data_IF_601852063113
#
_entry.id   IF_601852063113
#
_cell.length_a   1.000
_cell.length_b   1.000
_cell.length_c   1.000
_cell.angle_alpha   90.00
_cell.angle_beta   90.00
_cell.angle_gamma   90.00
#
_symmetry.space_group_name_H-M   'P 1'
#
loop_
_entity.id
_entity.type
_entity.pdbx_description
1 polymer ?
#
# COMPACT_ATOMS: atom_id res chain seq x y z
N UNK A 1 -28.23 -33.27 9.82
CA UNK A 1 -26.91 -32.22 9.07
C UNK A 1 -25.60 -32.94 8.73
N UNK A 2 -25.15 -33.25 8.05
CA UNK A 2 -24.15 -33.93 7.56
C UNK A 2 -23.23 -32.91 7.06
N UNK A 3 -22.32 -32.18 8.10
CA UNK A 3 -21.62 -31.32 7.58
C UNK A 3 -20.15 -31.81 6.83
N UNK A 4 -20.06 -32.78 6.82
CA UNK A 4 -18.93 -33.55 6.21
C UNK A 4 -19.24 -34.30 4.94
N UNK A 5 -18.20 -34.25 3.96
CA UNK A 5 -18.18 -35.42 2.38
C UNK A 5 -17.85 -36.36 2.76
N UNK A 6 -16.95 -36.66 4.17
CA UNK A 6 -16.16 -38.13 3.95
C UNK A 6 -15.54 -38.01 5.31
N UNK A 7 -14.89 -39.21 6.00
CA UNK A 7 -14.54 -39.00 6.81
C UNK A 7 -13.34 -38.80 6.85
N UNK A 8 -12.39 -38.37 5.60
CA UNK A 8 -11.25 -37.54 5.40
C UNK A 8 -11.14 -36.15 5.53
N UNK A 9 -12.69 -35.56 4.95
CA UNK A 9 -13.06 -34.35 5.26
C UNK A 9 -13.36 -34.18 6.56
N UNK A 10 -13.46 -34.99 7.57
CA UNK A 10 -13.68 -34.46 8.48
C UNK A 10 -12.23 -34.58 9.58
N UNK A 11 -11.25 -35.64 9.51
CA UNK A 11 -10.62 -35.73 9.67
C UNK A 11 -9.44 -34.52 9.58
N UNK A 12 -9.34 -33.67 7.90
CA UNK A 12 -8.96 -32.69 7.64
C UNK A 12 -9.58 -31.53 8.66
N UNK A 13 -10.24 -31.20 8.48
CA UNK A 13 -10.88 -30.40 9.56
C UNK A 13 -10.94 -30.38 11.03
N UNK A 14 -10.48 -31.36 11.92
CA UNK A 14 -10.26 -31.37 12.87
C UNK A 14 -8.45 -31.10 13.09
N UNK A 15 -7.79 -31.55 12.06
CA UNK A 15 -6.33 -31.20 12.31
C UNK A 15 -6.24 -30.12 11.76
N UNK A 16 -7.08 -28.98 10.79
CA UNK A 16 -7.05 -27.59 11.14
C UNK A 16 -7.32 -27.06 12.02
N UNK A 17 -8.57 -27.38 12.69
CA UNK A 17 -8.64 -26.94 14.01
C UNK A 17 -8.30 -26.72 15.28
N UNK A 18 -7.24 -28.47 15.01
CA UNK A 18 -6.66 -28.27 16.54
C UNK A 18 -4.86 -28.17 16.15
N UNK A 19 -4.81 -27.78 14.68
CA UNK A 19 -3.84 -27.12 14.88
C UNK A 19 -2.17 -28.13 14.79
N UNK A 20 -2.88 -29.11 14.32
CA UNK A 20 -2.53 -30.70 14.82
C UNK A 20 -1.29 -31.03 13.59
N UNK A 21 -0.36 -31.36 13.72
CA UNK A 21 0.88 -31.61 13.08
C UNK A 21 0.49 -32.11 11.45
N UNK A 22 1.14 -31.76 10.09
CA UNK A 22 0.44 -32.42 9.23
C UNK A 22 0.64 -34.08 9.41
N UNK A 23 -0.57 -35.13 9.25
CA UNK A 23 0.43 -36.31 9.03
C UNK A 23 1.75 -36.36 8.22
N UNK A 24 2.76 -37.30 8.91
CA UNK A 24 3.73 -37.72 8.01
C UNK A 24 3.05 -38.94 6.54
N UNK A 25 3.49 -38.15 5.70
CA UNK A 25 2.94 -38.90 4.53
C UNK A 25 4.04 -39.73 3.79
N UNK A 26 4.23 -41.51 3.59
CA UNK A 26 5.17 -41.85 2.84
C UNK A 26 4.68 -41.88 1.39
N UNK A 27 5.58 -41.95 0.08
CA UNK A 27 4.98 -42.07 -1.16
C UNK A 27 6.41 -42.68 -1.78
N UNK A 28 6.19 -43.13 -3.06
CA UNK A 28 7.15 -43.58 -3.63
C UNK A 28 7.63 -42.82 -4.15
N UNK A 29 9.33 -42.57 -3.91
CA UNK A 29 9.81 -40.97 -4.49
C UNK A 29 10.25 -40.92 -6.23
N UNK A 30 9.72 -40.04 -6.97
CA UNK A 30 9.93 -39.61 -7.67
C UNK A 30 11.36 -39.67 -8.79
N UNK A 31 12.69 -40.01 -7.53
CA UNK A 31 13.69 -39.75 -8.15
C UNK A 31 14.65 -41.40 -7.58
N UNK A 32 14.43 -41.68 -6.54
CA UNK A 32 15.24 -43.01 -6.23
C UNK A 32 14.25 -44.06 -6.42
N UNK A 33 13.12 -43.68 -6.63
CA UNK A 33 11.78 -44.90 -6.76
C UNK A 33 11.92 -46.21 -5.15
N UNK A 34 12.38 -45.13 -3.85
CA UNK A 34 11.95 -46.48 -2.62
C UNK A 34 10.69 -45.61 -2.01
N UNK A 35 10.28 -46.09 -1.24
CA UNK A 35 9.29 -45.90 -0.33
C UNK A 35 9.64 -45.26 0.56
N UNK A 36 9.69 -44.08 0.92
CA UNK A 36 10.02 -43.30 1.84
C UNK A 36 8.69 -41.98 1.94
N UNK A 37 9.02 -41.43 3.60
CA UNK A 37 8.70 -40.19 3.62
C UNK A 37 8.63 -39.52 2.89
N UNK A 38 7.92 -38.73 2.57
CA UNK A 38 7.69 -36.95 1.49
C UNK A 38 8.67 -35.97 2.53
N UNK A 39 9.54 -35.28 1.94
CA UNK A 39 10.10 -34.18 2.76
C UNK A 39 9.79 -32.98 1.43
N UNK A 40 9.67 -33.17 0.49
CA UNK A 40 9.42 -32.09 -0.71
C UNK A 40 8.68 -32.51 -1.84
N UNK A 41 7.69 -31.65 -2.11
CA UNK A 41 6.47 -31.78 -2.79
C UNK A 41 7.08 -30.26 -4.27
N UNK A 42 6.50 -31.36 -5.24
CA UNK A 42 7.30 -30.50 -6.27
C UNK A 42 5.65 -30.65 -7.27
N UNK A 43 5.27 -29.40 -7.78
CA UNK A 43 4.03 -28.74 -9.06
C UNK A 43 4.75 -28.75 -10.21
N UNK A 44 4.89 -29.58 -11.03
CA UNK A 44 5.09 -30.04 -12.54
C UNK A 44 3.95 -30.08 -13.44
N UNK A 45 3.61 -29.38 -14.40
CA UNK A 45 2.07 -30.24 -15.57
C UNK A 45 1.50 -30.59 -14.64
N UNK A 46 1.06 -29.46 -13.74
CA UNK A 46 -0.57 -29.79 -13.19
C UNK A 46 -0.37 -31.47 -12.26
N UNK A 47 0.64 -31.89 -12.18
CA UNK A 47 0.68 -33.22 -11.42
C UNK A 47 1.88 -32.53 -9.93
N UNK A 48 1.56 -33.60 -8.79
CA UNK A 48 2.79 -33.10 -7.62
C UNK A 48 3.53 -34.72 -7.97
N UNK A 49 4.80 -34.02 -8.20
CA UNK A 49 5.75 -34.87 -7.43
C UNK A 49 6.37 -34.64 -6.22
N UNK A 50 6.48 -36.23 -5.67
CA UNK A 50 6.82 -36.15 -4.13
C UNK A 50 8.21 -36.75 -4.33
N UNK A 51 9.06 -35.84 -3.16
CA UNK A 51 11.23 -36.51 -3.16
C UNK A 51 11.01 -36.91 -1.10
N UNK A 52 11.54 -37.11 -1.55
CA UNK A 52 12.24 -37.95 0.01
C UNK A 52 13.22 -36.95 0.84
N UNK A 53 14.18 -36.41 -0.23
CA UNK A 53 15.03 -35.68 0.49
C UNK A 53 15.87 -34.85 -0.18
N UNK A 54 16.75 -33.66 0.12
CA UNK A 54 17.47 -32.72 -0.56
C UNK A 54 18.52 -33.23 -2.01
N UNK A 55 19.39 -34.37 -1.74
CA UNK A 55 19.67 -34.74 -2.91
C UNK A 55 19.20 -35.19 -4.16
N UNK A 56 17.43 -35.62 -3.75
CA UNK A 56 16.52 -36.16 -4.75
C UNK A 56 15.75 -35.02 -5.52
N UNK A 57 15.48 -34.19 -4.63
CA UNK A 57 15.32 -32.37 -5.32
C UNK A 57 16.03 -31.82 -6.07
N UNK A 58 17.73 -31.89 -5.63
CA UNK A 58 18.55 -31.66 -6.56
C UNK A 58 18.57 -32.39 -7.71
N UNK A 59 18.57 -33.44 -8.22
CA UNK A 59 18.51 -34.64 -9.14
C UNK A 59 17.30 -34.17 -10.01
N UNK A 60 16.23 -34.39 -9.19
CA UNK A 60 15.04 -33.34 -9.75
C UNK A 60 14.94 -32.22 -10.71
N UNK A 61 15.48 -30.98 -10.22
CA UNK A 61 15.48 -29.91 -10.82
C UNK A 61 16.64 -30.04 -11.64
N UNK A 62 17.82 -31.19 -11.52
CA UNK A 62 18.79 -30.67 -12.73
C UNK A 62 18.18 -31.48 -14.03
N UNK A 63 17.52 -32.73 -13.84
CA UNK A 63 16.88 -33.51 -15.09
C UNK A 63 15.78 -32.83 -15.39
N UNK A 64 15.36 -32.10 -14.84
CA UNK A 64 13.98 -31.32 -15.65
C UNK A 64 13.87 -29.91 -15.64
N UNK A 65 15.71 -29.54 -15.61
CA UNK A 65 15.79 -27.71 -16.25
C UNK A 65 14.39 -27.40 -14.82
N UNK A 66 14.42 -27.44 -13.95
CA UNK A 66 13.34 -26.75 -13.49
C UNK A 66 14.36 -25.63 -12.65
N UNK A 67 13.63 -24.44 -12.77
CA UNK A 67 13.51 -23.24 -12.00
C UNK A 67 12.72 -23.00 -10.75
N UNK A 68 13.04 -24.26 -9.79
CA UNK A 68 12.01 -24.15 -8.94
C UNK A 68 11.80 -22.78 -7.44
N UNK A 69 10.91 -22.50 -7.11
CA UNK A 69 10.77 -21.61 -6.42
C UNK A 69 9.46 -22.13 -5.66
N UNK A 70 9.59 -21.46 -4.00
CA UNK A 70 8.60 -22.47 -2.84
C UNK A 70 6.72 -21.28 -3.55
N UNK A 71 6.30 -22.01 -2.99
CA UNK A 71 4.67 -20.99 -2.60
C UNK A 71 4.59 -20.77 -1.48
N UNK A 72 4.54 -19.61 -1.19
CA UNK A 72 4.19 -18.89 -0.40
C UNK A 72 3.05 -19.42 0.59
N UNK A 73 1.82 -19.87 0.26
CA UNK A 73 0.47 -20.36 0.79
C UNK A 73 0.75 -21.64 0.72
N UNK A 74 0.82 -22.79 -0.30
CA UNK A 74 0.58 -23.98 -0.18
C UNK A 74 2.01 -24.44 -0.07
N UNK A 75 3.35 -24.13 0.11
CA UNK A 75 4.60 -24.95 0.12
C UNK A 75 5.53 -25.46 -0.64
N UNK A 76 4.64 -25.27 -1.56
CA UNK A 76 5.18 -27.08 -3.02
C UNK A 76 6.18 -25.80 -3.46
N UNK A 77 6.90 -26.71 -4.13
CA UNK A 77 7.71 -26.09 -4.96
C UNK A 77 7.17 -26.22 -6.43
N UNK A 78 7.27 -25.19 -7.42
CA UNK A 78 6.81 -24.96 -8.29
C UNK A 78 7.74 -24.70 -9.45
N UNK A 79 7.77 -24.43 -11.19
CA UNK A 79 8.57 -23.50 -11.70
C UNK A 79 8.43 -22.19 -12.20
N UNK A 80 9.14 -21.60 -11.60
CA UNK A 80 8.79 -20.06 -11.60
C UNK A 80 8.71 -19.43 -13.29
N UNK A 81 9.23 -20.39 -13.63
CA UNK A 81 9.40 -20.05 -15.68
C UNK A 81 8.55 -20.02 -16.60
N UNK A 82 6.93 -21.30 -15.79
CA UNK A 82 5.78 -21.59 -16.63
C UNK A 82 4.93 -21.45 -15.98
N UNK A 83 4.82 -20.14 -14.78
CA UNK A 83 3.79 -19.97 -14.12
C UNK A 83 3.44 -18.16 -14.54
N UNK A 84 2.39 -17.94 -14.85
CA UNK A 84 2.04 -16.24 -14.65
C UNK A 84 2.65 -15.76 -13.41
N UNK A 85 3.34 -14.59 -13.58
CA UNK A 85 3.75 -13.43 -12.18
C UNK A 85 2.55 -13.57 -10.95
N UNK A 86 2.24 -14.30 -10.62
CA UNK A 86 1.44 -14.50 -9.01
C UNK A 86 2.64 -14.24 -7.70
N UNK A 87 2.23 -12.88 -7.81
CA UNK A 87 3.11 -12.73 -6.40
C UNK A 87 2.53 -11.14 -6.23
N UNK A 88 2.98 -10.91 -5.08
CA UNK A 88 2.31 -9.93 -3.59
C UNK A 88 3.27 -9.57 -3.11
N UNK A 89 3.17 -8.06 -2.90
CA UNK A 89 4.14 -7.54 -1.89
C UNK A 89 3.51 -7.59 -0.69
N UNK A 90 4.21 -7.82 0.22
CA UNK A 90 3.27 -7.81 1.80
C UNK A 90 4.74 -7.98 2.70
N UNK A 91 4.03 -7.27 4.14
CA UNK A 91 5.50 -7.29 4.95
C UNK A 91 6.91 -7.02 4.31
N UNK A 92 6.99 -6.31 3.89
CA UNK A 92 7.80 -5.54 3.10
C UNK A 92 8.98 -7.02 2.31
N UNK A 93 8.18 -8.13 1.92
CA UNK A 93 8.78 -8.70 0.81
C UNK A 93 8.18 -9.14 0.15
N UNK A 94 8.74 -9.47 -1.36
CA UNK A 94 7.79 -10.51 -2.22
C UNK A 94 7.41 -11.77 -1.97
N UNK A 95 6.20 -11.73 -1.97
CA UNK A 95 5.75 -13.47 -1.96
C UNK A 95 5.26 -13.98 -3.54
N UNK A 96 5.43 -15.21 -3.90
CA UNK A 96 5.16 -15.80 -4.79
C UNK A 96 4.52 -16.93 -4.57
N UNK A 97 3.36 -17.47 -5.75
CA UNK A 97 2.58 -18.15 -5.49
C UNK A 97 2.55 -19.17 -6.96
N UNK A 98 2.24 -20.22 -6.94
CA UNK A 98 2.67 -21.90 -7.73
C UNK A 98 1.01 -21.43 -8.96
N UNK A 99 -0.23 -20.52 -8.43
CA UNK A 99 -0.98 -20.29 -8.91
C UNK A 99 -2.14 -18.89 -8.55
N UNK A 100 -2.81 -18.43 -9.26
CA UNK A 100 -3.80 -17.45 -9.23
C UNK A 100 -4.92 -18.07 -7.75
N UNK A 101 -5.31 -19.43 -7.24
CA UNK A 101 -6.09 -19.45 -6.56
C UNK A 101 -5.23 -19.70 -4.98
N UNK A 102 -3.64 -19.72 -5.18
CA UNK A 102 -3.18 -19.71 -3.65
C UNK A 102 -2.18 -18.33 -3.62
N UNK A 103 -2.57 -17.95 -4.51
CA UNK A 103 -2.35 -15.96 -4.44
C UNK A 103 -3.73 -15.37 -3.41
N UNK A 104 -4.78 -15.58 -4.18
CA UNK A 104 -6.51 -15.55 -3.93
C UNK A 104 -6.68 -15.98 -2.30
N UNK A 105 -6.10 -16.60 -1.87
CA UNK A 105 -6.40 -17.48 -0.37
C UNK A 105 -5.06 -16.54 0.58
N UNK A 106 -4.29 -16.80 -0.30
CA UNK A 106 -2.75 -16.13 0.88
C UNK A 106 -3.50 -14.28 1.36
N UNK A 107 -4.44 -13.73 -0.09
CA UNK A 107 -4.29 -12.90 0.23
C UNK A 107 -5.76 -12.49 1.18
N UNK A 108 -6.89 -13.25 1.05
CA UNK A 108 -7.65 -13.36 1.95
C UNK A 108 -7.59 -13.52 3.40
N UNK A 109 -6.77 -14.65 3.33
CA UNK A 109 -6.14 -15.27 4.70
C UNK A 109 -5.66 -13.70 5.64
N UNK A 110 -4.51 -12.96 4.75
CA UNK A 110 -3.43 -11.93 5.35
C UNK A 110 -4.52 -10.18 5.22
N UNK A 111 -5.73 -10.27 4.69
CA UNK A 111 -6.24 -8.74 4.40
C UNK A 111 -6.35 -8.49 5.63
N UNK A 112 -6.24 -7.53 6.20
CA UNK A 112 -6.82 -6.51 6.97
C UNK A 112 -7.39 -5.02 6.51
N UNK A 113 -8.34 -4.85 7.16
CA UNK A 113 -8.97 -3.78 7.31
C UNK A 113 -8.07 -2.25 7.88
N UNK A 114 -8.13 -1.54 6.80
CA UNK A 114 -6.89 -0.22 7.22
C UNK A 114 -7.78 1.14 6.72
N UNK A 115 -7.45 2.34 7.66
CA UNK A 115 -8.03 2.98 7.34
C UNK A 115 -7.19 4.33 6.50
N UNK A 116 -7.61 4.66 5.43
CA UNK A 116 -6.97 5.94 4.49
C UNK A 116 -6.50 6.97 5.51
N UNK A 117 -5.19 7.36 4.87
CA UNK A 117 -4.09 8.29 6.01
C UNK A 117 -5.02 9.72 5.44
N UNK A 118 -5.85 10.05 4.28
CA UNK A 118 -6.34 11.28 4.07
C UNK A 118 -7.82 10.87 4.47
N UNK A 119 -8.74 10.92 3.91
CA UNK A 119 -10.27 10.54 3.79
C UNK A 119 -10.72 9.86 4.82
N UNK A 120 -9.81 8.96 5.68
CA UNK A 120 -10.55 7.73 6.65
C UNK A 120 -11.32 6.71 6.26
N UNK A 121 -11.25 6.62 5.24
CA UNK A 121 -12.40 5.28 4.61
C UNK A 121 -11.48 4.24 4.28
N UNK A 122 -12.41 3.07 5.01
CA UNK A 122 -11.28 1.96 5.34
C UNK A 122 -11.90 1.08 4.07
N UNK A 123 -10.94 0.64 3.59
CA UNK A 123 -10.12 -0.99 2.58
C UNK A 123 -9.78 -1.67 2.92
N UNK A 124 -9.79 -2.91 2.56
CA UNK A 124 -8.78 -4.11 2.77
C UNK A 124 -7.06 -3.49 2.40
N UNK A 125 -5.88 -3.72 3.00
CA UNK A 125 -4.91 -3.31 2.76
C UNK A 125 -4.45 -3.77 1.42
N UNK A 126 -4.58 -4.89 0.72
CA UNK A 126 -4.55 -5.20 -0.44
C UNK A 126 -5.10 -4.37 -1.55
N UNK A 127 -6.24 -3.70 -1.33
CA UNK A 127 -6.78 -2.76 -2.20
C UNK A 127 -6.47 -1.20 -1.69
N UNK A 128 -5.55 -1.45 -1.07
CA UNK A 128 -4.85 0.19 -0.98
C UNK A 128 -3.27 0.35 -1.33
N UNK A 129 -3.05 1.44 -2.07
CA UNK A 129 -1.65 2.14 -1.95
C UNK A 129 -1.09 2.22 -1.21
N UNK A 130 -0.15 1.37 -0.70
CA UNK A 130 1.10 1.59 0.25
C UNK A 130 2.43 2.61 0.07
N UNK A 131 3.07 3.51 0.73
CA UNK A 131 3.94 3.97 0.36
C UNK A 131 4.63 4.43 1.63
N UNK A 132 6.30 4.21 1.37
CA UNK A 132 6.84 4.62 2.29
C UNK A 132 8.03 5.47 2.28
N UNK A 133 7.37 6.57 2.92
CA UNK A 133 7.76 8.28 3.15
C UNK A 133 9.56 8.14 3.87
N UNK A 134 9.95 9.26 3.07
CA UNK A 134 11.66 9.75 4.11
C UNK A 134 11.73 9.01 5.39
N UNK A 135 10.73 9.18 6.47
CA UNK A 135 10.94 9.75 7.54
C UNK A 135 11.15 7.79 8.23
N UNK A 136 10.42 6.57 6.81
CA UNK A 136 10.30 5.49 7.32
C UNK A 136 8.54 4.94 7.82
N UNK A 137 7.72 6.11 8.01
CA UNK A 137 6.52 6.04 8.50
C UNK A 137 5.56 5.87 6.79
N UNK A 138 5.02 4.62 7.35
CA UNK A 138 3.83 3.65 5.74
C UNK A 138 2.96 4.82 5.75
N UNK A 139 2.17 4.47 4.28
CA UNK A 139 1.32 5.66 4.11
C UNK A 139 -0.10 4.55 3.28
N UNK A 140 -1.37 4.51 4.02
CA UNK A 140 -2.40 3.63 3.12
C UNK A 140 -2.79 4.65 2.37
N UNK A 141 -3.15 4.76 1.32
CA UNK A 141 -4.08 5.98 0.54
C UNK A 141 -4.94 4.95 -0.70
N UNK A 142 -6.69 5.19 -0.34
CA UNK A 142 -7.38 4.17 -0.86
C UNK A 142 -8.09 4.64 -2.35
N UNK A 143 -7.03 5.70 -2.90
CA UNK A 143 -7.32 6.24 -4.57
C UNK A 143 -5.59 6.90 -4.24
N UNK A 144 -5.26 7.29 -6.01
CA UNK A 144 -4.50 8.24 -6.20
C UNK A 144 -4.87 9.67 -5.70
N UNK A 145 -6.38 10.00 -6.11
CA UNK A 145 -6.43 11.57 -5.61
C UNK A 145 -6.46 11.81 -4.18
N UNK A 146 -6.74 10.60 -3.49
CA UNK A 146 -6.14 11.11 -1.54
C UNK A 146 -4.80 11.30 -1.91
N UNK A 147 -3.93 10.09 -2.20
CA UNK A 147 -2.47 10.35 -2.66
C UNK A 147 -1.77 11.88 -2.41
N UNK A 148 -2.27 12.53 -3.62
CA UNK A 148 -1.73 14.00 -4.16
C UNK A 148 -2.88 14.61 -3.26
N UNK A 149 -3.66 14.58 -3.01
CA UNK A 149 -4.30 15.50 -1.76
C UNK A 149 -3.19 15.75 -0.57
N UNK A 150 -3.27 14.78 0.06
CA UNK A 150 -2.21 14.20 1.26
C UNK A 150 -0.93 14.92 0.51
N UNK A 151 -0.19 14.75 -0.63
CA UNK A 151 0.95 15.16 -0.86
C UNK A 151 0.73 17.02 -1.46
N UNK A 152 -0.10 17.59 -1.19
CA UNK A 152 -0.45 18.67 -1.63
C UNK A 152 -0.78 19.29 -0.08
N UNK A 153 -1.66 18.86 1.21
CA UNK A 153 -1.48 19.36 2.06
C UNK A 153 -0.46 19.21 3.04
N UNK A 154 0.35 17.92 2.63
CA UNK A 154 1.74 18.46 3.88
C UNK A 154 2.75 19.36 2.98
N UNK A 155 2.59 19.38 1.42
CA UNK A 155 3.55 20.65 1.43
C UNK A 155 3.08 21.81 2.05
N UNK A 156 1.77 22.14 1.98
CA UNK A 156 1.09 23.14 2.36
C UNK A 156 1.35 23.38 3.71
N UNK A 157 1.35 22.77 4.69
CA UNK A 157 1.58 22.33 6.38
C UNK A 157 2.98 22.30 6.52
N UNK A 158 4.15 21.80 5.46
CA UNK A 158 5.10 22.03 5.32
C UNK A 158 5.67 23.66 4.55
N UNK A 159 4.52 24.46 5.34
CA UNK A 159 5.05 26.03 5.88
C UNK A 159 6.45 25.76 5.58
N UNK A 160 6.66 26.50 4.32
CA UNK A 160 7.69 27.12 4.26
C UNK A 160 7.62 28.07 5.25
N UNK A 161 8.76 28.10 5.94
CA UNK A 161 9.10 29.09 7.09
C UNK A 161 9.27 30.64 6.16
N UNK A 162 8.58 31.13 6.15
CA UNK A 162 8.11 32.49 5.12
C UNK A 162 8.73 33.64 6.45
N UNK A 163 8.80 34.51 4.85
CA UNK A 163 9.18 35.64 6.12
C UNK A 163 8.27 36.43 6.20
N UNK A 164 7.51 36.90 7.03
CA UNK A 164 6.26 38.05 7.32
C UNK A 164 6.89 39.19 6.92
N UNK A 165 5.71 39.70 6.03
CA UNK A 165 6.16 40.77 5.39
C UNK A 165 5.98 42.00 6.20
N UNK A 166 5.98 41.91 7.82
CA UNK A 166 5.69 43.19 8.28
C UNK A 166 6.78 42.45 9.35
N UNK A 167 6.89 41.91 10.55
CA UNK A 167 7.88 42.29 11.21
C UNK A 167 9.24 41.29 10.79
N UNK A 168 9.38 41.09 9.39
CA UNK A 168 10.47 40.20 8.81
C UNK A 168 10.95 38.82 9.79
N UNK A 169 10.38 38.68 10.54
CA UNK A 169 10.59 37.24 11.64
C UNK A 169 9.99 35.97 10.66
N UNK A 170 11.28 34.98 10.48
CA UNK A 170 10.71 33.71 9.51
C UNK A 170 9.89 32.63 10.46
N UNK A 171 8.60 32.75 9.97
CA UNK A 171 7.57 31.93 10.84
C UNK A 171 6.70 31.02 9.92
N UNK A 172 6.08 29.85 10.72
CA UNK A 172 4.77 29.32 9.41
C UNK A 172 3.61 30.49 8.85
N UNK A 173 3.53 31.03 8.22
CA UNK A 173 2.10 31.39 7.43
C UNK A 173 0.91 31.15 8.31
N UNK A 174 0.38 32.11 9.01
CA UNK A 174 -0.95 31.92 9.34
C UNK A 174 -2.08 33.08 9.26
N UNK A 175 -1.79 34.17 7.97
CA UNK A 175 -2.54 34.90 7.59
C UNK A 175 -1.87 35.85 5.83
N UNK A 176 -2.64 35.49 5.13
CA UNK A 176 -2.53 36.40 4.19
C UNK A 176 -3.64 37.50 3.13
N UNK A 177 -3.04 38.13 2.84
CA UNK A 177 -3.98 39.15 1.83
C UNK A 177 -3.11 39.65 0.72
N UNK A 178 -4.32 39.47 -0.11
CA UNK A 178 -3.72 39.63 -1.47
C UNK A 178 -4.09 41.28 -1.69
N UNK A 179 -3.28 42.09 -2.66
CA UNK A 179 -3.11 43.64 -2.66
C UNK A 179 -4.06 43.65 -4.33
N UNK A 180 -4.01 45.01 -4.44
CA UNK A 180 -4.97 45.20 -5.80
C UNK A 180 -4.07 45.11 -6.91
N UNK A 181 -2.67 44.96 -6.92
CA UNK A 181 -1.86 44.51 -8.21
C UNK A 181 -2.18 42.90 -7.93
N UNK A 182 -2.79 42.21 -7.42
CA UNK A 182 -2.86 40.98 -6.93
C UNK A 182 -1.51 40.38 -6.86
N UNK A 183 -0.64 41.07 -5.65
CA UNK A 183 0.38 40.25 -4.93
C UNK A 183 0.01 39.84 -3.89
N UNK A 184 0.05 39.07 -3.05
CA UNK A 184 0.03 37.89 -1.85
C UNK A 184 1.23 38.25 -0.81
N UNK A 185 0.42 39.02 0.39
CA UNK A 185 1.81 39.33 1.27
C UNK A 185 1.56 38.44 2.29
N UNK A 186 2.05 37.83 3.20
CA UNK A 186 1.87 36.49 4.33
C UNK A 186 2.44 37.20 5.65
N UNK A 187 1.58 36.91 6.53
CA UNK A 187 1.62 37.08 7.88
C UNK A 187 2.09 36.42 9.21
N UNK A 188 3.08 36.48 9.68
CA UNK A 188 2.95 35.56 11.00
C UNK A 188 2.22 35.42 12.43
N UNK A 189 1.48 36.74 12.20
CA UNK A 189 0.01 36.68 13.35
C UNK A 189 -1.12 37.55 12.60
N UNK A 190 -2.02 37.65 13.57
CA UNK A 190 -2.98 38.56 13.49
C UNK A 190 -2.24 40.34 13.40
N UNK A 191 -1.45 40.26 15.13
CA UNK A 191 -1.21 41.42 14.77
C UNK A 191 -0.22 42.48 14.06
N UNK A 192 0.15 41.52 12.90
CA UNK A 192 1.26 42.22 12.23
C UNK A 192 0.50 42.40 10.75
N UNK A 193 -0.39 41.66 10.38
CA UNK A 193 -2.39 42.16 9.37
C UNK A 193 -2.43 43.33 9.72
N UNK A 194 -2.78 43.89 11.47
CA UNK A 194 -3.20 45.10 11.46
C UNK A 194 -2.30 46.06 11.40
N UNK A 195 -1.43 46.17 11.73
CA UNK A 195 -0.05 46.89 11.53
C UNK A 195 0.23 47.15 10.10
N UNK A 196 0.11 46.37 9.54
CA UNK A 196 0.68 46.55 7.63
C UNK A 196 -0.75 47.15 7.07
N UNK A 197 -1.75 46.75 7.46
CA UNK A 197 -3.05 47.67 7.09
C UNK A 197 -3.38 49.15 7.26
N UNK A 198 -3.07 49.03 8.53
CA UNK A 198 -2.75 50.39 9.18
C UNK A 198 -2.15 51.56 8.82
N UNK A 199 -0.89 50.81 8.24
CA UNK A 199 0.09 51.64 7.35
C UNK A 199 -0.78 52.46 5.95
N UNK A 200 -1.94 51.97 5.62
CA UNK A 200 -1.90 52.40 4.41
C UNK A 200 -3.49 53.17 4.79
N UNK A 201 -4.14 53.29 5.87
CA UNK A 201 -5.23 53.75 5.86
C UNK A 201 -4.66 55.20 6.83
N UNK A 202 -3.95 55.83 6.50
CA UNK A 202 -3.09 56.81 6.62
C UNK A 202 -3.24 58.35 5.72
N UNK A 203 -3.14 57.39 4.31
CA UNK A 203 -3.08 58.22 3.40
C UNK A 203 -4.47 59.01 3.31
N UNK A 204 -4.37 60.52 2.94
CA UNK A 204 -5.44 61.58 2.84
C UNK A 204 -6.19 60.73 1.39
N UNK A 205 -7.50 61.08 1.55
CA UNK A 205 -7.82 60.43 0.38
C UNK A 205 -7.76 61.39 -0.45
N UNK A 206 -6.89 61.15 -1.82
CA UNK A 206 -6.77 62.19 -3.19
C UNK A 206 -8.41 62.45 -3.43
N UNK A 207 -8.99 63.58 -3.45
CA UNK A 207 -9.86 64.14 -4.10
C UNK A 207 -9.76 63.91 -5.51
N UNK A 208 -10.38 62.99 -6.36
CA UNK A 208 -10.65 63.27 -7.84
C UNK A 208 -11.39 63.58 -8.20
N UNK A 209 -11.95 64.94 -8.34
CA UNK A 209 -13.02 65.85 -9.42
C UNK A 209 -12.90 65.08 -10.91
N UNK A 210 -13.76 64.62 -11.45
CA UNK A 210 -14.28 63.62 -12.23
C UNK A 210 -15.76 63.26 -12.86
N UNK A 211 -16.49 64.31 -13.69
CA UNK A 211 -17.52 64.31 -14.04
C UNK A 211 -17.19 63.17 -15.56
N UNK A 212 -18.40 62.23 -15.45
CA UNK A 212 -19.40 61.64 -16.52
C UNK A 212 -20.74 61.19 -15.75
N UNK A 213 -21.68 60.71 -16.82
CA UNK A 213 -22.76 60.62 -15.98
C UNK A 213 -23.42 58.99 -16.09
N UNK A 214 -24.49 58.68 -15.26
CA UNK A 214 -25.31 57.68 -15.06
C UNK A 214 -25.65 57.43 -15.89
N UNK A 215 -25.69 55.60 -16.16
CA UNK A 215 -26.51 55.44 -17.05
C UNK A 215 -28.00 54.73 -16.46
N UNK A 216 -28.58 54.71 -17.03
CA UNK A 216 -30.34 54.63 -17.31
C UNK A 216 -30.36 52.92 -16.94
N UNK A 217 -31.36 52.34 -15.78
CA UNK A 217 -31.33 50.88 -16.02
C UNK A 217 -32.93 50.45 -17.14
N UNK A 218 -32.46 49.41 -17.89
CA UNK A 218 -33.88 48.95 -18.08
C UNK A 218 -32.88 47.14 -18.26
#
# INVERSE_FOLDING_TARGET
MQDFCTQACMEKYDQMSNNLPPPVSTAQCAVCNNEKVVKIEVQLDNKIQKLCSPPCFAAFKFVNKLNADKCDMCKKYFDKKKVENFSVFYDDSPHNFCCKTCMNVYILANRKIVPCNWCKVKKYNFDMIKRVVSSGQILMMCSLNCLTLYKVSINAVSSKRIKCDMCNGVAQAQYHLTMSDATVRNFCSYQCVMQFQGQYSKSPPLTFSGSEPAPVPT
#
